data_IF_323579918607
#
_entry.id   IF_323579918607
#
_cell.length_a   1.000
_cell.length_b   1.000
_cell.length_c   1.000
_cell.angle_alpha   90.00
_cell.angle_beta   90.00
_cell.angle_gamma   90.00
#
_symmetry.space_group_name_H-M   'P 1'
#
loop_
_entity.id
_entity.type
_entity.pdbx_description
1 polymer ?
#
# COMPACT_ATOMS: atom_id res chain seq x y z
N UNK A 1 -0.43 -43.45 20.90
CA UNK A 1 0.52 -42.15 21.45
C UNK A 1 0.36 -41.72 20.26
N UNK A 2 1.32 -42.22 19.06
CA UNK A 2 1.93 -41.67 17.64
C UNK A 2 0.84 -41.50 16.65
N UNK A 3 -0.54 -41.93 16.53
CA UNK A 3 -1.63 -41.75 15.82
C UNK A 3 -2.00 -40.63 16.61
N UNK A 4 -2.83 -40.46 17.72
CA UNK A 4 -3.09 -39.25 18.28
C UNK A 4 -1.83 -37.63 18.23
N UNK A 5 -0.76 -37.84 18.83
CA UNK A 5 -0.10 -37.09 17.91
C UNK A 5 -0.05 -36.42 16.45
N UNK A 6 -0.17 -37.64 15.66
CA UNK A 6 -0.03 -37.55 13.95
C UNK A 6 -1.62 -36.70 13.84
N UNK A 7 -2.54 -37.20 14.25
CA UNK A 7 -3.62 -36.83 14.01
C UNK A 7 -3.45 -34.74 14.86
N UNK A 8 -3.06 -35.07 15.84
CA UNK A 8 -3.11 -33.04 15.99
C UNK A 8 -2.44 -32.32 15.50
N UNK A 9 -1.39 -32.63 14.97
CA UNK A 9 -0.41 -32.27 13.91
C UNK A 9 -1.31 -32.21 12.19
N UNK A 10 -1.93 -32.77 12.32
CA UNK A 10 -3.07 -32.79 10.53
C UNK A 10 -3.63 -31.67 11.02
N UNK A 11 -4.84 -31.52 12.67
CA UNK A 11 -5.48 -31.27 12.46
C UNK A 11 -4.83 -29.20 12.49
N UNK A 12 -3.91 -29.27 13.24
CA UNK A 12 -3.04 -28.08 13.50
C UNK A 12 -3.18 -27.38 12.01
N UNK A 13 -2.23 -27.70 10.83
CA UNK A 13 -1.88 -27.40 9.55
C UNK A 13 -3.63 -27.34 8.66
N UNK A 14 -4.34 -28.73 9.01
CA UNK A 14 -5.51 -27.66 8.41
C UNK A 14 -5.95 -26.67 8.61
N UNK A 15 -6.31 -26.33 9.55
CA UNK A 15 -6.69 -25.68 10.94
C UNK A 15 -5.99 -24.15 10.25
N UNK A 16 -4.52 -23.81 10.20
CA UNK A 16 -3.49 -23.12 9.88
C UNK A 16 -3.79 -22.57 8.43
N UNK A 17 -3.90 -23.95 7.24
CA UNK A 17 -4.48 -23.48 5.65
C UNK A 17 -5.62 -22.94 5.83
N UNK A 18 -6.91 -23.11 6.41
CA UNK A 18 -7.83 -22.14 6.17
C UNK A 18 -7.95 -20.86 6.58
N UNK A 19 -7.27 -20.87 7.97
CA UNK A 19 -7.11 -19.45 8.12
C UNK A 19 -6.05 -18.80 7.34
N UNK A 20 -5.28 -19.14 6.85
CA UNK A 20 -4.46 -18.66 5.78
C UNK A 20 -5.37 -17.65 4.39
N UNK A 21 -6.07 -19.27 3.78
CA UNK A 21 -7.20 -18.75 3.02
C UNK A 21 -8.23 -18.13 3.06
N UNK A 22 -8.66 -17.88 4.25
CA UNK A 22 -9.89 -16.94 4.39
C UNK A 22 -8.77 -15.31 4.41
N UNK A 23 -7.56 -15.41 5.21
CA UNK A 23 -6.66 -14.04 5.34
C UNK A 23 -6.18 -13.63 3.87
N UNK A 24 -6.11 -14.41 2.92
CA UNK A 24 -5.51 -14.23 1.47
C UNK A 24 -6.63 -13.39 1.04
N UNK A 25 -7.71 -13.92 1.11
CA UNK A 25 -9.66 -13.90 -0.09
C UNK A 25 -9.82 -12.78 0.60
N UNK A 26 -9.83 -12.82 2.12
CA UNK A 26 -9.92 -11.02 2.48
C UNK A 26 -9.51 -10.38 2.15
N UNK A 27 -8.04 -9.94 2.31
CA UNK A 27 -6.99 -8.95 1.84
C UNK A 27 -7.19 -8.74 0.02
N UNK A 28 -7.36 -9.99 -0.75
CA UNK A 28 -7.78 -10.03 -1.60
C UNK A 28 -9.32 -8.93 -2.40
N UNK A 29 -10.28 -8.98 -1.11
CA UNK A 29 -11.48 -8.32 -1.39
C UNK A 29 -11.36 -7.22 -1.08
N UNK A 30 -10.34 -6.31 -0.41
CA UNK A 30 -10.04 -5.27 -0.06
C UNK A 30 -9.15 -4.84 -1.07
N UNK A 31 -8.28 -5.20 -1.66
CA UNK A 31 -7.68 -4.57 -2.46
C UNK A 31 -8.46 -4.64 -3.83
N UNK A 32 -9.22 -5.39 -4.25
CA UNK A 32 -10.03 -5.32 -5.50
C UNK A 32 -11.23 -4.02 -5.36
N UNK A 33 -11.71 -4.28 -4.23
CA UNK A 33 -12.63 -2.71 -3.98
C UNK A 33 -11.91 -1.67 -3.62
N UNK A 34 -10.72 -1.43 -3.47
CA UNK A 34 -9.82 -0.01 -3.57
C UNK A 34 -9.68 -0.10 -4.83
N UNK A 35 -9.26 -1.09 -5.41
CA UNK A 35 -8.73 -0.28 -7.03
C UNK A 35 -9.85 -0.34 -7.71
N UNK A 36 -11.73 -0.64 -7.35
CA UNK A 36 -12.49 -0.54 -8.34
C UNK A 36 -12.96 1.33 -7.95
N UNK A 37 -12.71 1.42 -6.65
CA UNK A 37 -13.13 2.60 -5.86
C UNK A 37 -11.83 4.08 -6.77
N UNK A 38 -10.44 3.86 -6.75
CA UNK A 38 -9.26 4.22 -7.39
C UNK A 38 -9.73 4.75 -8.89
N UNK A 39 -9.99 3.62 -9.62
CA UNK A 39 -10.86 3.56 -11.05
C UNK A 39 -11.97 4.36 -10.96
N UNK A 40 -13.12 4.59 -10.07
CA UNK A 40 -14.32 5.53 -10.44
C UNK A 40 -13.66 7.01 -10.09
N UNK A 41 -13.03 6.93 -8.79
CA UNK A 41 -12.55 8.60 -8.62
C UNK A 41 -11.81 8.82 -10.01
N UNK A 42 -10.77 8.11 -10.05
CA UNK A 42 -10.43 8.99 -11.30
C UNK A 42 -11.20 8.94 -12.72
N UNK A 43 -11.87 8.18 -12.95
CA UNK A 43 -12.65 8.56 -14.31
C UNK A 43 -13.76 9.70 -14.27
N UNK A 44 -13.85 9.58 -12.68
CA UNK A 44 -14.60 11.15 -12.69
C UNK A 44 -13.81 12.45 -12.30
N UNK A 45 -12.60 12.50 -11.69
CA UNK A 45 -12.01 13.26 -12.14
C UNK A 45 -11.95 13.55 -13.40
N UNK A 46 -11.80 13.12 -14.23
CA UNK A 46 -10.85 13.08 -16.31
C UNK A 46 -12.31 13.53 -16.24
N UNK A 47 -13.67 12.70 -16.37
CA UNK A 47 -14.54 13.71 -17.17
C UNK A 47 -14.93 14.60 -16.89
N UNK A 48 -14.57 15.35 -15.48
CA UNK A 48 -14.92 16.66 -14.73
C UNK A 48 -13.99 17.36 -15.67
N UNK A 49 -12.84 17.52 -15.26
CA UNK A 49 -11.79 18.25 -15.81
C UNK A 49 -12.22 18.37 -17.61
N UNK A 50 -12.31 17.70 -18.15
CA UNK A 50 -12.76 17.54 -19.96
C UNK A 50 -14.08 18.24 -19.63
N UNK A 51 -15.10 18.47 -18.90
CA UNK A 51 -16.23 19.03 -18.95
C UNK A 51 -15.61 20.64 -18.61
N UNK A 52 -15.18 20.77 -17.99
CA UNK A 52 -14.86 22.17 -17.04
C UNK A 52 -13.60 22.78 -18.32
N UNK A 53 -13.04 22.21 -19.29
CA UNK A 53 -12.12 22.62 -20.19
C UNK A 53 -13.27 23.02 -21.54
N UNK A 54 -14.49 21.70 -21.69
CA UNK A 54 -15.01 22.36 -22.87
C UNK A 54 -16.25 23.41 -22.75
N UNK A 55 -16.76 23.66 -21.36
CA UNK A 55 -17.13 24.66 -20.69
C UNK A 55 -16.92 25.97 -21.23
N UNK A 56 -14.90 25.84 -20.92
CA UNK A 56 -14.55 27.28 -21.07
C UNK A 56 -14.31 27.42 -22.57
N UNK A 57 -13.76 26.53 -23.00
CA UNK A 57 -13.77 26.90 -24.55
C UNK A 57 -15.30 27.19 -25.63
N UNK A 58 -15.91 26.50 -24.62
CA UNK A 58 -17.47 27.09 -25.83
C UNK A 58 -17.33 28.88 -25.06
N UNK A 59 -17.17 29.22 -23.79
CA UNK A 59 -17.38 30.34 -23.72
C UNK A 59 -16.28 31.50 -24.91
N UNK A 60 -14.84 31.16 -24.64
CA UNK A 60 -14.03 31.44 -25.23
C UNK A 60 -14.32 32.13 -26.95
N UNK A 61 -15.21 30.49 -27.38
CA UNK A 61 -15.82 30.48 -29.35
C UNK A 61 -17.03 31.67 -29.07
N UNK A 62 -17.45 31.39 -27.60
CA UNK A 62 -18.72 32.19 -27.89
C UNK A 62 -17.87 34.06 -28.01
N UNK A 63 -17.69 33.95 -27.02
CA UNK A 63 -16.35 35.89 -26.76
C UNK A 63 -16.03 36.10 -28.44
N UNK A 64 -14.97 35.58 -28.79
CA UNK A 64 -14.49 35.72 -29.98
C UNK A 64 -15.13 35.20 -31.16
N UNK A 65 -16.40 34.67 -31.12
CA UNK A 65 -17.82 35.37 -32.26
C UNK A 65 -18.73 36.63 -32.09
N UNK A 66 -18.52 36.96 -30.60
CA UNK A 66 -18.94 38.35 -30.65
C UNK A 66 -18.46 39.40 -30.72
N UNK A 67 -16.83 39.45 -30.50
CA UNK A 67 -15.71 40.28 -30.55
C UNK A 67 -16.02 41.12 -31.97
N UNK A 68 -15.98 40.55 -33.36
CA UNK A 68 -16.33 41.66 -34.26
C UNK A 68 -17.28 42.40 -34.55
N UNK A 69 -18.67 42.44 -33.55
CA UNK A 69 -19.54 42.93 -33.58
C UNK A 69 -19.65 44.35 -33.07
N UNK A 70 -19.05 43.78 -31.35
CA UNK A 70 -18.47 44.62 -30.50
C UNK A 70 -17.51 46.03 -31.06
N UNK A 71 -16.45 45.40 -31.56
CA UNK A 71 -15.52 46.21 -32.22
C UNK A 71 -16.20 47.38 -33.35
N UNK A 72 -16.87 46.17 -34.00
CA UNK A 72 -17.24 47.19 -35.62
C UNK A 72 -18.40 48.49 -34.65
N UNK A 73 -19.44 48.42 -33.35
CA UNK A 73 -19.57 49.28 -32.60
C UNK A 73 -18.85 50.27 -32.15
N UNK A 74 -17.64 50.31 -31.90
CA UNK A 74 -16.35 51.04 -31.23
C UNK A 74 -16.12 51.72 -32.50
N UNK A 75 -15.62 51.42 -33.55
CA UNK A 75 -15.60 51.86 -35.09
C UNK A 75 -16.16 52.74 -35.49
N UNK A 76 -17.62 52.43 -35.37
CA UNK A 76 -18.69 53.52 -35.74
C UNK A 76 -18.85 54.34 -35.02
N UNK A 77 -18.56 54.42 -33.55
CA UNK A 77 -18.66 55.56 -33.04
C UNK A 77 -17.80 55.81 -32.97
N UNK A 78 -16.03 55.96 -33.09
CA UNK A 78 -15.41 56.87 -33.32
C UNK A 78 -15.31 57.08 -34.77
N UNK A 79 -15.78 56.64 -35.82
CA UNK A 79 -16.53 57.62 -37.42
C UNK A 79 -17.22 58.35 -36.98
N UNK A 80 -17.72 58.54 -36.22
CA UNK A 80 -19.42 59.58 -35.91
C UNK A 80 -18.51 60.49 -35.51
N UNK A 81 -17.29 60.45 -34.47
CA UNK A 81 -16.53 61.33 -34.10
C UNK A 81 -15.88 62.19 -34.82
N UNK A 82 -15.30 61.58 -35.77
CA UNK A 82 -14.47 61.98 -37.15
C UNK A 82 -15.54 62.96 -38.13
N UNK A 83 -16.66 62.38 -38.43
CA UNK A 83 -17.50 63.09 -39.12
C UNK A 83 -17.83 64.44 -38.39
N UNK A 84 -17.84 64.42 -37.27
CA UNK A 84 -18.49 66.04 -36.93
C UNK A 84 -16.82 67.01 -36.42
N UNK A 85 -16.23 65.87 -36.10
CA UNK A 85 -14.76 66.96 -36.46
C UNK A 85 -13.87 67.92 -37.83
N UNK A 86 -14.72 66.68 -39.10
CA UNK A 86 -14.81 67.44 -40.30
C UNK A 86 -15.42 68.54 -40.53
N UNK A 87 -16.35 68.48 -39.96
CA UNK A 87 -17.64 69.15 -40.16
C UNK A 87 -16.96 70.40 -39.32
N UNK A 88 -17.09 70.67 -38.24
CA UNK A 88 -16.06 71.52 -37.37
C UNK A 88 -14.86 71.96 -38.01
N UNK A 89 -14.27 71.54 -38.40
CA UNK A 89 -12.74 71.74 -39.40
C UNK A 89 -12.66 72.57 -40.71
N UNK A 90 -14.30 72.31 -41.55
CA UNK A 90 -14.72 73.20 -42.80
C UNK A 90 -15.21 74.02 -42.58
N UNK A 91 -15.80 74.04 -41.16
CA UNK A 91 -16.55 75.75 -40.53
C UNK A 91 -15.85 76.88 -40.39
N UNK A 92 -14.81 76.10 -40.06
CA UNK A 92 -13.44 76.83 -39.15
C UNK A 92 -12.32 77.63 -40.66
N UNK A 93 -12.40 76.36 -41.49
CA UNK A 93 -11.69 76.54 -42.89
C UNK A 93 -12.29 77.92 -43.51
N UNK A 94 -13.54 78.02 -43.73
CA UNK A 94 -14.63 79.11 -44.37
C UNK A 94 -14.03 80.20 -43.76
N UNK A 95 -14.64 79.74 -42.67
CA UNK A 95 -14.70 81.57 -41.45
C UNK A 95 -12.81 82.12 -41.42
N UNK A 96 -11.86 80.84 -41.79
CA UNK A 96 -10.77 81.96 -41.94
C UNK A 96 -10.57 82.13 -43.32
N UNK A 97 -11.26 81.44 -44.41
CA UNK A 97 -10.84 82.52 -46.01
C UNK A 97 -11.80 83.27 -45.83
N UNK A 98 -13.06 83.61 -45.30
CA UNK A 98 -13.38 84.94 -45.45
C UNK A 98 -12.51 85.91 -44.52
N UNK A 99 -11.82 85.59 -43.67
CA UNK A 99 -11.09 86.75 -42.74
C UNK A 99 -9.62 87.15 -43.08
N UNK A 100 -9.08 85.72 -44.49
CA UNK A 100 -8.23 86.58 -44.72
C UNK A 100 -8.03 87.03 -45.99
N UNK A 101 -9.23 86.80 -47.22
CA UNK A 101 -9.75 87.84 -47.94
C UNK A 101 -10.33 89.08 -47.89
N UNK A 102 -10.50 89.34 -46.53
CA UNK A 102 -10.91 90.79 -46.04
C UNK A 102 -9.70 91.95 -46.46
N UNK A 103 -8.36 90.58 -45.56
CA UNK A 103 -7.33 91.81 -45.52
C UNK A 103 -6.31 91.52 -46.30
N UNK A 104 -6.43 90.77 -47.72
CA UNK A 104 -5.48 90.62 -48.69
C UNK A 104 -6.02 91.57 -49.56
N UNK A 105 -5.00 91.77 -50.48
CA UNK A 105 -5.28 93.08 -52.24
C UNK A 105 -5.94 92.05 -53.46
N UNK A 106 -7.09 92.22 -54.03
CA UNK A 106 -7.91 91.80 -55.15
C UNK A 106 -6.68 90.87 -56.03
N UNK A 107 -5.80 91.20 -56.13
CA UNK A 107 -4.73 90.95 -57.31
C UNK A 107 -4.11 89.58 -56.98
N UNK A 108 -4.03 89.66 -55.82
CA UNK A 108 -3.52 88.05 -54.74
C UNK A 108 -4.58 86.99 -54.33
N UNK A 109 -5.84 87.22 -54.35
CA UNK A 109 -7.08 86.69 -54.01
C UNK A 109 -6.86 85.47 -54.48
N UNK A 110 -6.80 85.04 -55.53
CA UNK A 110 -6.44 83.92 -56.82
C UNK A 110 -5.80 82.93 -55.89
N UNK A 111 -4.28 83.31 -55.61
CA UNK A 111 -3.46 82.85 -55.32
C UNK A 111 -3.77 82.24 -53.46
N UNK A 112 -4.17 82.78 -52.93
CA UNK A 112 -4.87 83.18 -51.52
C UNK A 112 -5.48 81.88 -51.07
N UNK A 113 -6.66 81.84 -52.19
CA UNK A 113 -7.62 80.94 -52.24
C UNK A 113 -6.95 79.33 -52.88
N UNK A 114 -5.88 79.15 -52.94
CA UNK A 114 -5.66 77.86 -53.56
C UNK A 114 -4.61 77.67 -52.37
N UNK A 115 -3.81 78.19 -51.72
CA UNK A 115 -2.95 78.00 -50.63
C UNK A 115 -4.51 77.64 -49.13
N UNK A 116 -5.15 78.32 -49.10
CA UNK A 116 -5.90 78.13 -48.33
C UNK A 116 -7.00 76.72 -48.31
N UNK A 117 -7.12 75.97 -49.73
CA UNK A 117 -7.61 74.97 -50.00
C UNK A 117 -6.98 73.79 -49.91
N UNK A 118 -5.36 73.87 -50.32
CA UNK A 118 -4.29 72.88 -50.10
C UNK A 118 -4.11 73.14 -48.08
N UNK A 119 -4.46 73.90 -47.53
CA UNK A 119 -3.93 74.26 -46.23
C UNK A 119 -5.05 73.28 -45.67
N UNK A 120 -6.52 73.22 -46.06
CA UNK A 120 -7.69 72.61 -45.35
C UNK A 120 -7.37 71.02 -45.82
N UNK A 121 -7.38 70.81 -46.91
CA UNK A 121 -6.76 69.80 -47.74
C UNK A 121 -6.12 68.74 -46.88
N UNK A 122 -4.94 69.21 -46.67
CA UNK A 122 -3.92 68.48 -45.60
C UNK A 122 -4.35 68.45 -44.08
N UNK A 123 -5.00 69.62 -43.62
CA UNK A 123 -5.61 69.59 -42.36
C UNK A 123 -6.84 67.87 -42.18
N UNK A 124 -7.38 67.73 -43.28
CA UNK A 124 -8.41 67.01 -43.47
C UNK A 124 -7.67 65.25 -43.47
N UNK A 125 -6.60 65.66 -44.47
CA UNK A 125 -5.68 64.13 -44.57
C UNK A 125 -5.03 63.58 -43.50
N UNK A 126 -4.37 65.02 -42.31
CA UNK A 126 -3.80 64.83 -40.79
C UNK A 126 -4.83 63.88 -40.19
N UNK A 127 -6.48 64.77 -40.12
CA UNK A 127 -7.43 64.14 -39.37
C UNK A 127 -7.84 63.14 -39.50
N UNK A 128 -7.82 62.43 -40.91
CA UNK A 128 -8.27 61.42 -41.31
C UNK A 128 -7.23 60.05 -40.78
N UNK A 129 -6.27 60.56 -41.05
CA UNK A 129 -5.12 59.56 -40.68
C UNK A 129 -4.85 58.86 -39.09
N UNK A 130 -5.13 59.97 -38.21
CA UNK A 130 -5.32 60.20 -36.74
C UNK A 130 -6.43 59.15 -36.33
N UNK A 131 -7.51 59.33 -36.84
CA UNK A 131 -8.61 58.64 -36.73
C UNK A 131 -8.41 57.33 -37.58
N UNK A 132 -7.79 57.07 -38.14
CA UNK A 132 -7.41 55.93 -38.94
C UNK A 132 -6.66 54.73 -38.23
N UNK A 133 -5.67 55.65 -37.68
CA UNK A 133 -4.40 54.91 -36.30
C UNK A 133 -5.00 54.66 -35.25
N UNK A 134 -6.02 55.51 -34.32
CA UNK A 134 -6.72 55.16 -33.17
C UNK A 134 -7.94 54.29 -33.34
N UNK A 135 -8.79 53.88 -34.81
CA UNK A 135 -8.91 52.97 -34.77
C UNK A 135 -8.45 51.48 -35.06
N UNK A 136 -7.53 51.52 -35.55
CA UNK A 136 -6.61 50.43 -35.95
C UNK A 136 -6.00 50.45 -34.97
N UNK A 137 -4.99 50.93 -33.46
CA UNK A 137 -4.79 50.44 -32.13
C UNK A 137 -5.62 50.26 -31.57
N UNK A 138 -6.90 50.62 -31.67
CA UNK A 138 -8.04 49.75 -30.46
C UNK A 138 -8.27 48.93 -31.00
N UNK A 139 -8.49 48.49 -32.25
CA UNK A 139 -9.01 47.38 -32.76
C UNK A 139 -7.62 46.32 -32.70
N UNK A 140 -6.49 46.54 -32.50
CA UNK A 140 -5.50 45.45 -32.08
C UNK A 140 -5.32 45.50 -30.92
N UNK A 141 -5.45 46.41 -30.03
CA UNK A 141 -5.33 46.16 -28.38
C UNK A 141 -6.00 45.16 -28.21
N UNK A 142 -7.86 45.77 -28.38
CA UNK A 142 -8.76 44.84 -27.73
C UNK A 142 -8.76 43.21 -28.54
N UNK A 143 -8.19 42.89 -29.38
CA UNK A 143 -8.08 42.30 -30.14
C UNK A 143 -7.24 40.81 -28.76
N UNK A 144 -5.53 41.53 -29.19
CA UNK A 144 -4.26 40.97 -28.25
C UNK A 144 -5.00 40.83 -26.75
N UNK A 145 -5.71 41.88 -26.27
CA UNK A 145 -5.84 41.56 -24.86
C UNK A 145 -7.21 40.42 -24.75
N UNK A 146 -7.96 40.31 -25.73
CA UNK A 146 -8.96 39.07 -25.56
C UNK A 146 -8.17 37.62 -25.48
N UNK A 147 -7.19 37.89 -26.43
CA UNK A 147 -6.33 36.65 -27.04
C UNK A 147 -5.87 35.91 -25.46
N UNK A 148 -5.29 36.87 -25.33
CA UNK A 148 -4.16 37.01 -24.09
C UNK A 148 -4.80 36.24 -22.54
N UNK A 149 -5.72 37.22 -22.22
CA UNK A 149 -6.58 36.77 -21.51
C UNK A 149 -7.40 35.76 -21.47
N UNK A 150 -8.27 34.98 -22.56
CA UNK A 150 -7.89 33.31 -22.75
C UNK A 150 -7.36 32.53 -22.60
N UNK A 151 -6.16 32.92 -23.10
CA UNK A 151 -4.74 32.05 -22.88
C UNK A 151 -4.36 31.86 -21.41
N UNK A 152 -4.50 33.20 -20.64
CA UNK A 152 -3.93 33.24 -19.31
C UNK A 152 -5.15 32.27 -18.44
N UNK A 153 -6.79 32.56 -18.80
CA UNK A 153 -7.20 31.49 -18.36
C UNK A 153 -7.35 30.23 -18.69
N UNK A 154 -7.32 29.79 -19.48
CA UNK A 154 -7.25 28.26 -19.92
C UNK A 154 -5.43 27.91 -19.30
N UNK A 155 -4.69 28.51 -19.21
CA UNK A 155 -3.68 27.88 -18.54
C UNK A 155 -3.49 27.94 -16.60
N UNK A 156 -4.68 28.74 -16.37
CA UNK A 156 -4.45 28.89 -15.00
C UNK A 156 -5.86 27.86 -14.65
N UNK A 157 -6.67 27.41 -15.73
CA UNK A 157 -7.52 26.27 -15.23
C UNK A 157 -7.06 24.84 -15.66
N UNK A 158 -5.89 24.34 -16.29
CA UNK A 158 -4.88 23.81 -16.74
C UNK A 158 -4.54 22.83 -15.29
N UNK A 159 -3.57 24.04 -15.10
CA UNK A 159 -2.78 24.25 -14.00
C UNK A 159 -3.57 23.70 -12.52
N UNK A 160 -4.62 24.33 -12.36
CA UNK A 160 -5.40 24.05 -11.23
C UNK A 160 -6.25 22.50 -11.24
N UNK A 161 -6.48 21.88 -12.49
CA UNK A 161 -6.92 20.98 -12.75
C UNK A 161 -6.11 19.94 -12.55
N UNK A 162 -4.68 19.88 -13.16
CA UNK A 162 -3.49 19.03 -12.95
C UNK A 162 -3.13 19.12 -11.35
N UNK A 163 -3.13 20.17 -10.34
CA UNK A 163 -3.18 19.99 -9.00
C UNK A 163 -3.98 19.70 -8.49
N UNK A 164 -5.20 19.44 -9.29
CA UNK A 164 -6.38 18.11 -8.52
C UNK A 164 -6.43 17.20 -8.41
N UNK A 165 -5.81 16.59 -9.72
CA UNK A 165 -5.73 15.39 -9.98
C UNK A 165 -4.14 15.12 -9.22
N UNK A 166 -3.55 15.37 -9.10
CA UNK A 166 -2.43 15.44 -7.86
C UNK A 166 -2.74 14.72 -7.02
N UNK A 167 -3.63 16.13 -6.36
CA UNK A 167 -4.06 15.57 -5.00
C UNK A 167 -4.77 14.57 -5.17
N UNK A 168 -5.86 13.71 -5.62
CA UNK A 168 -6.29 12.87 -5.64
C UNK A 168 -5.72 11.50 -6.39
N UNK A 169 -4.16 11.54 -6.72
CA UNK A 169 -2.82 10.20 -6.95
C UNK A 169 -2.51 10.00 -5.39
N UNK A 170 -2.47 11.48 -4.64
CA UNK A 170 -1.69 11.32 -3.30
C UNK A 170 -2.20 10.26 -2.51
N UNK A 171 -3.46 11.12 -2.67
CA UNK A 171 -4.64 10.13 -1.80
C UNK A 171 -4.74 8.85 -1.52
N UNK A 172 -4.93 8.49 -3.07
CA UNK A 172 -5.04 7.14 -3.73
C UNK A 172 -4.01 6.56 -3.03
N UNK A 173 -3.03 6.94 -3.28
CA UNK A 173 -1.20 6.39 -2.89
C UNK A 173 -1.50 5.86 -1.22
N UNK A 174 -2.16 7.15 -0.51
CA UNK A 174 -1.71 6.97 1.20
C UNK A 174 -2.30 5.60 1.13
N UNK A 175 -3.71 5.72 0.77
CA UNK A 175 -4.87 4.78 1.21
C UNK A 175 -3.93 3.28 0.94
N UNK A 176 -3.40 3.12 -0.28
CA UNK A 176 -3.16 1.82 -0.79
C UNK A 176 -1.86 1.39 0.08
N UNK A 177 -1.14 2.61 0.61
CA UNK A 177 0.22 2.15 1.47
C UNK A 177 -0.28 1.78 2.60
N UNK A 178 -1.54 2.40 3.03
CA UNK A 178 -2.14 2.23 4.45
C UNK A 178 -3.11 0.91 5.02
N UNK A 179 -3.60 0.03 3.86
CA UNK A 179 -4.02 -0.93 2.69
C UNK A 179 -3.36 -2.29 3.34
N UNK A 180 -1.98 -1.75 2.59
CA UNK A 180 -0.72 -2.82 2.18
C UNK A 180 -0.17 -3.03 3.85
N UNK A 181 0.02 -2.05 4.72
CA UNK A 181 0.34 -1.98 6.27
C UNK A 181 -0.23 -2.81 6.81
N UNK A 182 -1.54 -2.46 6.45
CA UNK A 182 -2.66 -3.35 7.39
C UNK A 182 -2.68 -4.96 7.04
N UNK A 183 -2.56 -5.29 5.93
CA UNK A 183 -2.27 -6.38 5.00
C UNK A 183 -1.08 -7.19 6.17
N UNK A 184 0.08 -6.66 5.91
CA UNK A 184 1.13 -7.04 6.52
C UNK A 184 1.03 -7.39 8.06
N UNK A 185 0.47 -6.51 8.42
CA UNK A 185 -0.02 -6.82 10.26
C UNK A 185 -0.63 -7.81 10.59
N UNK A 186 -1.76 -8.20 9.95
CA UNK A 186 -2.51 -8.85 9.64
C UNK A 186 -2.13 -10.14 9.44
N UNK A 187 -1.14 -10.62 8.69
CA UNK A 187 0.09 -11.43 8.35
C UNK A 187 0.50 -12.11 9.30
N UNK A 188 1.23 -10.89 9.90
CA UNK A 188 2.18 -11.10 10.91
C UNK A 188 1.51 -12.21 12.71
N UNK A 189 -0.06 -11.09 12.60
CA UNK A 189 -0.77 -11.68 13.67
C UNK A 189 -1.21 -13.12 13.18
N UNK A 190 -1.55 -13.55 12.37
CA UNK A 190 -1.88 -14.95 12.29
C UNK A 190 -0.57 -15.98 11.50
N UNK A 191 0.43 -15.13 11.88
CA UNK A 191 2.18 -16.14 11.82
C UNK A 191 2.12 -16.25 13.19
N UNK A 192 2.14 -15.52 14.00
CA UNK A 192 2.44 -15.55 15.44
C UNK A 192 1.46 -16.16 15.92
N UNK A 193 -0.26 -16.24 15.83
CA UNK A 193 -1.18 -16.90 16.56
C UNK A 193 -0.64 -18.64 15.93
N UNK A 194 -0.21 -18.85 14.87
CA UNK A 194 0.34 -20.01 14.19
C UNK A 194 1.24 -20.82 15.13
N UNK A 195 2.15 -19.72 15.30
CA UNK A 195 3.60 -20.49 16.12
C UNK A 195 3.16 -20.82 17.47
N UNK A 196 2.54 -20.12 18.10
CA UNK A 196 2.00 -19.97 19.54
C UNK A 196 1.72 -21.69 19.50
N UNK A 197 0.04 -22.01 18.73
CA UNK A 197 -0.51 -22.87 18.34
C UNK A 197 0.47 -24.16 18.42
N UNK A 198 0.95 -24.02 17.21
CA UNK A 198 1.99 -25.18 16.99
C UNK A 198 3.09 -25.18 18.41
N UNK A 199 3.55 -24.14 19.18
CA UNK A 199 4.71 -24.80 20.06
C UNK A 199 3.80 -25.15 21.44
N UNK A 200 2.26 -24.54 21.51
CA UNK A 200 1.82 -25.65 22.68
C UNK A 200 1.11 -26.73 22.23
N UNK A 201 1.24 -27.02 20.99
CA UNK A 201 0.77 -28.48 20.34
C UNK A 201 1.78 -29.30 20.53
N UNK A 202 3.30 -29.13 20.30
CA UNK A 202 4.42 -29.48 20.41
C UNK A 202 5.28 -29.90 22.10
N UNK A 203 4.69 -29.02 23.01
CA UNK A 203 4.65 -29.30 24.38
C UNK A 203 4.05 -30.06 25.10
N UNK A 204 2.67 -29.82 24.56
CA UNK A 204 1.26 -31.53 25.32
C UNK A 204 1.99 -32.43 24.29
N UNK A 205 2.60 -32.56 23.22
CA UNK A 205 2.74 -34.23 23.03
C UNK A 205 4.30 -34.23 23.73
N UNK A 206 5.05 -33.43 23.85
CA UNK A 206 6.16 -34.00 25.18
C UNK A 206 5.78 -34.24 26.23
N UNK A 207 5.28 -33.76 27.04
CA UNK A 207 4.78 -33.73 28.39
C UNK A 207 4.00 -34.75 28.35
N UNK A 208 3.21 -35.41 27.20
CA UNK A 208 2.98 -36.68 27.11
C UNK A 208 3.51 -37.68 27.20
N UNK A 209 4.76 -37.52 26.21
CA UNK A 209 5.64 -38.51 26.00
C UNK A 209 6.52 -38.89 27.49
N UNK A 210 6.68 -37.38 27.95
CA UNK A 210 7.60 -37.53 29.52
C UNK A 210 7.08 -38.35 30.61
N UNK A 211 5.45 -37.73 30.49
CA UNK A 211 4.40 -39.04 31.35
C UNK A 211 4.66 -40.31 31.15
N UNK A 212 4.54 -40.93 30.23
CA UNK A 212 4.49 -42.12 29.54
C UNK A 212 5.88 -42.77 29.69
N UNK A 213 6.97 -42.34 29.50
CA UNK A 213 8.22 -42.72 29.89
C UNK A 213 8.02 -42.88 31.53
N UNK A 214 7.85 -41.83 32.29
CA UNK A 214 8.14 -42.08 33.98
C UNK A 214 7.26 -43.03 34.33
N UNK A 215 5.88 -43.54 33.93
CA UNK A 215 5.43 -44.63 34.01
C UNK A 215 6.01 -45.65 33.91
N UNK A 216 6.04 -46.11 32.57
CA UNK A 216 7.05 -47.32 32.11
C UNK A 216 8.70 -47.32 32.84
N UNK A 217 9.14 -45.83 33.37
CA UNK A 217 10.40 -46.52 34.61
C UNK A 217 10.02 -46.65 35.77
N UNK A 218 8.53 -46.19 36.34
CA UNK A 218 7.63 -46.91 37.36
C UNK A 218 7.54 -48.45 37.40
N UNK A 219 7.32 -48.98 36.26
CA UNK A 219 7.07 -50.05 36.48
C UNK A 219 8.07 -50.79 36.05
N UNK A 220 8.99 -50.47 35.12
CA UNK A 220 10.02 -50.99 34.92
C UNK A 220 11.07 -51.59 36.78
N UNK A 221 11.00 -50.44 37.27
CA UNK A 221 11.46 -50.39 38.50
C UNK A 221 10.99 -51.07 39.67
N UNK A 222 9.02 -51.29 39.69
CA UNK A 222 8.64 -53.04 40.31
C UNK A 222 8.79 -54.03 40.06
N UNK A 223 8.95 -54.28 38.28
CA UNK A 223 9.14 -55.68 38.18
C UNK A 223 10.94 -55.73 38.49
N UNK A 224 12.30 -55.21 38.84
CA UNK A 224 13.25 -55.70 38.90
C UNK A 224 13.38 -55.67 40.59
N UNK A 225 12.64 -54.72 40.96
CA UNK A 225 12.55 -54.94 42.50
C UNK A 225 11.94 -55.88 42.95
N UNK A 226 10.62 -56.62 42.35
CA UNK A 226 10.58 -57.83 42.61
C UNK A 226 11.29 -58.80 42.46
N UNK A 227 11.94 -58.99 40.80
CA UNK A 227 12.64 -60.24 40.76
C UNK A 227 13.85 -59.80 41.44
N UNK A 228 14.81 -58.86 42.78
CA UNK A 228 15.53 -58.83 43.27
C UNK A 228 15.36 -59.64 44.04
N UNK A 229 13.82 -59.02 45.04
CA UNK A 229 13.32 -60.40 45.99
C UNK A 229 13.43 -61.65 45.56
N UNK A 230 12.65 -61.66 44.70
CA UNK A 230 12.45 -63.79 43.77
C UNK A 230 14.16 -64.04 44.14
N UNK A 231 15.18 -63.65 43.38
CA UNK A 231 16.47 -63.81 43.73
C UNK A 231 17.04 -64.12 45.25
N UNK A 232 16.45 -63.15 45.92
CA UNK A 232 17.20 -62.96 47.73
C UNK A 232 16.43 -63.93 48.00
N UNK A 233 15.25 -64.62 47.64
CA UNK A 233 14.50 -65.82 48.37
C UNK A 233 14.52 -67.03 47.83
N UNK A 234 15.03 -67.18 46.68
CA UNK A 234 15.38 -68.34 46.00
C UNK A 234 17.07 -68.86 46.76
N UNK A 235 17.54 -67.55 46.91
CA UNK A 235 18.77 -68.01 47.43
C UNK A 235 18.97 -68.45 48.91
N UNK A 236 18.22 -67.54 49.71
CA UNK A 236 17.98 -67.95 51.22
C UNK A 236 16.98 -69.48 51.36
N UNK A 237 16.59 -69.81 50.21
CA UNK A 237 15.98 -70.98 50.74
C UNK A 237 16.71 -72.13 49.94
N UNK A 238 17.75 -72.12 49.09
CA UNK A 238 19.16 -73.24 48.39
C UNK A 238 20.10 -72.87 50.03
N UNK A 239 20.85 -71.75 50.61
CA UNK A 239 21.39 -71.67 51.96
C UNK A 239 20.51 -72.29 52.91
N UNK A 240 19.46 -72.38 52.96
CA UNK A 240 18.32 -73.00 53.86
C UNK A 240 18.29 -74.77 53.70
N UNK A 241 18.41 -74.91 52.18
CA UNK A 241 18.23 -76.58 51.82
C UNK A 241 19.78 -76.94 52.17
N UNK A 242 21.00 -76.17 51.61
CA UNK A 242 22.06 -76.39 52.47
C UNK A 242 22.68 -77.09 53.70
N UNK A 243 22.04 -75.67 54.66
CA UNK A 243 22.53 -75.71 55.58
C UNK A 243 21.36 -77.01 56.76
N UNK A 244 19.86 -77.42 56.21
CA UNK A 244 19.26 -78.30 56.49
C UNK A 244 19.91 -79.81 56.01
N UNK A 245 20.42 -79.86 55.04
CA UNK A 245 20.80 -80.83 54.22
C UNK A 245 23.04 -81.42 55.16
N UNK A 246 23.71 -80.56 55.77
CA UNK A 246 24.26 -80.34 56.35
C UNK A 246 24.08 -80.77 57.73
N UNK A 247 23.02 -80.23 58.34
CA UNK A 247 22.08 -80.49 60.06
C UNK A 247 21.83 -82.10 59.51
N UNK A 248 21.53 -82.38 58.71
CA UNK A 248 20.59 -84.23 58.43
C UNK A 248 21.75 -84.95 58.30
N UNK A 249 23.44 -84.41 57.62
CA UNK A 249 24.87 -85.21 57.60
C UNK A 249 25.49 -85.15 59.04
N UNK A 250 24.94 -84.09 59.78
CA UNK A 250 25.53 -83.95 61.16
C UNK A 250 24.95 -84.76 61.93
N UNK A 251 23.12 -85.07 61.67
CA UNK A 251 22.50 -85.84 62.75
C UNK A 251 22.51 -87.30 62.20
N UNK A 252 22.84 -87.86 61.38
CA UNK A 252 23.05 -88.90 60.95
C UNK A 252 24.60 -89.46 61.57
N UNK A 253 25.35 -88.83 61.46
CA UNK A 253 26.63 -88.78 61.67
C UNK A 253 26.91 -89.19 63.32
N UNK A 254 25.61 -88.27 63.93
CA UNK A 254 25.36 -88.52 65.49
C UNK A 254 25.05 -90.00 66.20
N UNK A 255 23.79 -90.42 65.10
CA UNK A 255 23.52 -91.87 64.90
C UNK A 255 23.65 -92.61 65.07
N UNK A 256 25.21 -92.76 64.51
CA UNK A 256 25.86 -93.55 64.45
C UNK A 256 27.07 -94.31 65.26
N UNK A 257 27.20 -93.49 66.25
CA UNK A 257 28.02 -93.28 67.28
C UNK A 257 27.59 -93.59 68.72
N UNK A 258 26.13 -95.10 68.88
CA UNK A 258 25.92 -95.47 70.02
C UNK A 258 25.27 -97.16 69.25
N UNK A 259 26.18 -97.86 69.29
CA UNK A 259 25.87 -99.22 69.59
C UNK A 259 27.64 -100.02 69.35
N UNK A 260 28.07 -100.15 71.28
CA UNK A 260 29.08 -100.79 70.87
C UNK A 260 28.64 -101.76 71.98
N UNK A 261 28.94 -103.42 71.66
CA UNK A 261 29.27 -104.50 72.70
C UNK A 261 29.69 -105.60 71.78
N UNK A 262 31.14 -105.54 71.14
CA UNK A 262 31.71 -106.71 71.83
C UNK A 262 31.63 -108.46 70.96
N UNK A 263 32.55 -108.41 69.78
CA UNK A 263 33.23 -109.96 70.28
C UNK A 263 34.32 -109.75 69.26
N UNK A 264 35.75 -109.75 69.97
CA UNK A 264 36.79 -109.89 69.62
C UNK A 264 37.46 -111.47 68.88
N UNK A 265 38.16 -111.23 67.98
CA UNK A 265 38.86 -112.51 67.65
C UNK A 265 40.03 -111.77 67.02
N UNK A 266 41.31 -112.62 66.89
CA UNK A 266 42.36 -112.12 66.65
C UNK A 266 43.30 -111.57 65.25
N UNK A 267 43.55 -111.40 65.07
CA UNK A 267 45.26 -111.79 64.30
C UNK A 267 45.31 -111.10 62.93
N UNK A 268 46.29 -110.28 62.38
CA UNK A 268 47.40 -110.81 61.70
C UNK A 268 47.33 -110.60 60.39
N UNK A 269 47.48 -109.48 59.39
CA UNK A 269 49.03 -109.37 58.66
C UNK A 269 48.76 -107.99 57.92
N UNK A 270 49.95 -107.66 57.43
CA UNK A 270 50.76 -106.78 56.52
C UNK A 270 50.30 -105.56 55.67
N UNK A 271 50.28 -104.62 55.29
CA UNK A 271 51.20 -104.00 54.99
C UNK A 271 51.13 -103.85 53.59
N UNK A 272 51.96 -102.27 53.26
CA UNK A 272 51.94 -102.04 51.62
C UNK A 272 50.57 -101.58 50.58
N UNK A 273 50.49 -100.72 49.56
CA UNK A 273 51.44 -99.36 49.58
C UNK A 273 50.79 -98.85 48.26
N UNK A 274 50.73 -97.68 47.93
CA UNK A 274 51.23 -96.49 46.84
C UNK A 274 50.34 -97.61 45.49
N UNK A 275 49.30 -96.70 45.14
CA UNK A 275 50.20 -95.83 43.38
C UNK A 275 48.90 -95.00 43.09
N UNK A 276 49.04 -93.69 43.01
CA UNK A 276 48.86 -93.07 41.75
C UNK A 276 47.36 -92.72 41.35
#
# INVERSE_FOLDING_TARGET
LETSHALLRKHHEQTKQLELSLLIESQRMKRRHLEKQHEAETSNQLQYNQRVTDETMKRHALQSKQQPKELKAKELQIRKQYRQAVKTQLRQSKLLQAQVLSCTPKEEHREMIVKLKEEQKRKLATLAGQYESTIESLLRDLTVKLESWQEDELKALKEKLEKEMDMLKDFQSRQKSCLEENCKREEQKLAERTSIRKAVIEKKMEEERASLETERQKILKTIEEKHRIEKSTFFDDEERALNEHTQQISLSASQFSSQDTLCSISSNLHSLATNS
#
